data_IF_211220853181
#
_entry.id   IF_211220853181
#
_cell.length_a   1.000
_cell.length_b   1.000
_cell.length_c   1.000
_cell.angle_alpha   90.00
_cell.angle_beta   90.00
_cell.angle_gamma   90.00
#
_symmetry.space_group_name_H-M   'P 1'
#
loop_
_entity.id
_entity.type
_entity.pdbx_description
1 polymer ?
#
# COMPACT_ATOMS: atom_id res chain seq x y z
N UNK A 1 10.33 15.00 9.34
CA UNK A 1 9.44 14.92 9.53
C UNK A 1 8.73 14.09 9.03
N UNK A 2 8.16 12.94 8.68
CA UNK A 2 7.04 12.33 7.77
C UNK A 2 5.56 12.40 7.96
N UNK A 3 5.00 12.51 7.10
CA UNK A 3 3.76 12.76 7.27
C UNK A 3 2.82 12.33 7.93
N UNK A 4 3.14 10.86 7.85
CA UNK A 4 2.13 9.38 8.42
C UNK A 4 2.53 9.30 10.08
N UNK A 5 3.45 10.00 10.92
CA UNK A 5 3.88 10.20 11.79
C UNK A 5 2.22 11.40 12.73
N UNK A 6 1.90 11.81 11.77
CA UNK A 6 0.89 12.90 11.75
C UNK A 6 -0.68 12.38 11.66
N UNK A 7 -0.60 11.58 10.83
CA UNK A 7 -1.86 10.49 10.88
C UNK A 7 -2.17 9.34 12.03
N UNK A 8 -1.57 8.31 12.31
CA UNK A 8 -1.25 7.78 13.56
C UNK A 8 -1.84 8.82 14.95
N UNK A 9 -1.07 10.09 14.86
CA UNK A 9 -1.24 10.54 16.40
C UNK A 9 -2.71 11.51 15.68
N UNK A 10 -3.35 11.64 14.71
CA UNK A 10 -4.78 11.90 14.44
C UNK A 10 -6.05 11.39 14.44
N UNK A 11 -5.53 10.05 14.41
CA UNK A 11 -6.40 9.22 14.31
C UNK A 11 -6.73 8.70 16.21
N UNK A 12 -5.61 8.71 16.62
CA UNK A 12 -5.32 8.95 18.19
C UNK A 12 -6.12 10.18 18.47
N UNK A 13 -6.10 10.98 18.38
CA UNK A 13 -6.74 12.25 18.95
C UNK A 13 -7.82 12.06 18.85
N UNK A 14 -8.72 11.49 17.46
CA UNK A 14 -10.01 12.03 17.05
C UNK A 14 -11.10 10.89 18.50
N UNK A 15 -10.76 10.02 19.02
CA UNK A 15 -11.35 9.07 19.55
C UNK A 15 -11.16 9.20 21.09
N UNK A 16 -9.48 9.37 21.33
CA UNK A 16 -8.74 9.10 22.98
C UNK A 16 -7.99 10.69 22.93
N UNK A 17 -7.88 11.24 23.55
CA UNK A 17 -6.49 12.18 24.38
C UNK A 17 -5.51 11.14 24.68
N UNK A 18 -4.33 10.86 23.38
CA UNK A 18 -3.50 9.83 23.72
C UNK A 18 -2.21 10.26 24.92
N UNK A 19 -2.33 9.97 26.63
CA UNK A 19 -1.27 10.30 27.42
C UNK A 19 -0.44 10.33 26.64
N UNK A 20 1.30 11.10 27.01
CA UNK A 20 1.71 11.03 26.27
C UNK A 20 3.04 9.62 26.39
N UNK A 21 2.70 9.17 27.75
CA UNK A 21 3.04 7.54 27.72
C UNK A 21 2.44 6.76 26.65
N UNK A 22 1.48 6.85 26.05
CA UNK A 22 0.49 6.11 25.04
C UNK A 22 0.82 6.79 23.87
N UNK A 23 1.40 7.97 23.68
CA UNK A 23 2.15 8.10 22.18
C UNK A 23 3.36 7.36 21.83
N UNK A 24 4.40 7.24 23.28
CA UNK A 24 5.75 6.62 22.87
C UNK A 24 5.17 5.68 22.84
N UNK A 25 4.67 4.85 23.77
CA UNK A 25 3.85 3.27 23.34
C UNK A 25 3.94 3.25 21.88
N UNK A 26 2.63 3.45 21.28
CA UNK A 26 2.46 3.94 20.07
C UNK A 26 3.61 3.80 19.13
N UNK A 27 3.81 4.75 18.83
CA UNK A 27 5.63 4.87 18.06
C UNK A 27 6.26 3.72 18.36
N UNK A 28 6.81 3.03 19.70
CA UNK A 28 7.77 2.16 19.56
C UNK A 28 7.09 1.12 19.16
N UNK A 29 5.72 0.53 18.76
CA UNK A 29 4.91 -0.73 18.02
C UNK A 29 5.28 -0.37 16.50
N UNK A 30 5.17 0.50 15.96
CA UNK A 30 4.68 1.32 14.45
C UNK A 30 6.29 1.17 14.60
N UNK A 31 7.12 1.75 15.03
CA UNK A 31 8.63 1.68 14.32
C UNK A 31 9.71 0.13 14.60
N UNK A 32 9.06 -0.79 15.40
CA UNK A 32 9.43 -2.25 15.48
C UNK A 32 8.83 -2.84 14.26
N UNK A 33 7.28 -2.28 14.19
CA UNK A 33 6.87 -3.24 12.54
C UNK A 33 7.23 -2.68 11.50
N UNK A 34 7.96 -1.14 11.12
CA UNK A 34 8.06 -0.60 10.01
C UNK A 34 9.99 -1.04 10.12
N UNK A 35 10.81 -1.45 11.50
CA UNK A 35 11.88 -2.04 10.72
C UNK A 35 11.60 -3.06 10.43
N UNK A 36 10.48 -4.13 10.79
CA UNK A 36 10.54 -5.86 10.17
C UNK A 36 10.43 -5.73 8.53
N UNK A 37 9.22 -4.67 8.38
CA UNK A 37 9.28 -4.64 7.14
C UNK A 37 10.21 -4.07 5.90
N UNK A 38 11.07 -3.10 6.73
CA UNK A 38 11.75 -2.43 5.87
C UNK A 38 12.93 -3.80 5.77
N UNK A 39 13.46 -4.67 6.50
CA UNK A 39 14.09 -5.39 6.69
C UNK A 39 13.85 -6.94 5.55
N UNK A 40 12.59 -7.13 5.89
CA UNK A 40 11.72 -7.90 4.67
C UNK A 40 11.91 -7.24 3.34
N UNK A 41 11.54 -5.84 3.11
CA UNK A 41 12.02 -5.66 1.22
C UNK A 41 13.60 -5.19 1.35
N UNK A 42 14.51 -5.15 2.02
CA UNK A 42 16.01 -4.97 1.48
C UNK A 42 16.25 -6.41 1.39
N UNK A 43 15.77 -7.50 2.20
CA UNK A 43 16.05 -8.93 1.94
C UNK A 43 15.10 -9.66 0.38
N UNK A 44 14.26 -8.54 0.20
CA UNK A 44 13.86 -9.43 -0.92
C UNK A 44 12.72 -7.93 -1.80
N UNK A 45 14.27 -7.65 -2.98
CA UNK A 45 13.46 -6.09 -3.39
C UNK A 45 12.19 -5.94 -3.93
N UNK A 46 11.53 -7.35 -4.57
CA UNK A 46 10.21 -7.56 -5.18
C UNK A 46 9.00 -7.63 -4.62
N UNK A 47 9.17 -7.80 -3.31
CA UNK A 47 8.42 -7.89 -2.12
C UNK A 47 7.16 -6.45 -2.36
N UNK A 48 7.63 -5.39 -2.20
CA UNK A 48 7.03 -3.86 -2.65
C UNK A 48 5.90 -4.20 -3.67
N UNK A 49 6.39 -4.51 -4.92
CA UNK A 49 5.91 -4.83 -6.02
C UNK A 49 4.57 -6.13 -6.15
N UNK A 50 4.73 -6.78 -5.60
CA UNK A 50 3.73 -8.18 -4.70
C UNK A 50 2.84 -8.05 -3.99
N UNK A 51 3.16 -6.81 -3.09
CA UNK A 51 2.12 -6.25 -2.06
C UNK A 51 1.52 -5.09 -2.72
N UNK A 52 1.97 -4.44 -3.78
CA UNK A 52 0.82 -3.64 -4.69
C UNK A 52 0.15 -4.41 -5.50
N UNK A 53 0.55 -5.62 -6.08
CA UNK A 53 0.11 -6.55 -7.50
C UNK A 53 -1.32 -7.08 -6.31
N UNK A 54 -1.17 -7.56 -5.09
CA UNK A 54 -2.30 -8.52 -4.40
C UNK A 54 -2.76 -7.81 -3.66
N UNK A 55 -2.82 -6.11 -3.88
CA UNK A 55 -3.66 -4.81 -3.22
C UNK A 55 -4.67 -4.75 -4.18
N UNK A 56 -4.47 -5.10 -5.77
CA UNK A 56 -5.16 -4.56 -6.18
C UNK A 56 -4.86 -2.93 -6.57
N UNK A 57 -3.77 -2.28 -5.99
CA UNK A 57 -3.71 -1.00 -5.89
C UNK A 57 -3.27 -0.06 -7.77
N UNK A 58 -2.79 -1.04 -7.95
CA UNK A 58 -2.75 -0.93 -9.87
C UNK A 58 -4.02 -1.30 -10.64
N UNK A 59 -4.83 -2.12 -10.01
CA UNK A 59 -5.92 -2.65 -10.73
C UNK A 59 -6.71 -1.94 -11.01
N UNK A 60 -7.36 -1.62 -12.29
CA UNK A 60 -8.99 -0.75 -12.16
C UNK A 60 -9.30 -1.28 -11.70
N UNK A 61 -10.76 -0.29 -11.17
CA UNK A 61 -12.12 -0.16 -10.13
C UNK A 61 -12.76 -1.41 -10.36
N UNK A 62 -13.04 -2.26 -9.19
CA UNK A 62 -13.93 -3.25 -8.88
C UNK A 62 -15.00 -3.30 -10.37
N UNK A 63 -15.54 -4.29 -11.09
CA UNK A 63 -16.22 -4.51 -12.43
C UNK A 63 -17.16 -5.81 -11.89
N UNK A 64 -18.11 -5.76 -12.14
CA UNK A 64 -19.18 -6.78 -12.39
C UNK A 64 -19.06 -7.53 -13.40
N UNK A 65 -19.91 -8.99 -13.63
CA UNK A 65 -19.32 -10.02 -14.66
C UNK A 65 -20.12 -9.67 -15.89
N UNK A 66 -20.53 -8.67 -16.28
CA UNK A 66 -20.71 -7.66 -17.36
C UNK A 66 -20.09 -6.56 -17.70
N UNK A 67 -18.72 -6.88 -17.37
CA UNK A 67 -17.78 -5.54 -16.99
C UNK A 67 -17.93 -4.03 -16.91
N UNK A 68 -19.43 -3.68 -16.39
CA UNK A 68 -19.51 -2.56 -15.55
C UNK A 68 -18.47 -2.07 -14.47
N UNK A 69 -19.07 -0.92 -14.31
CA UNK A 69 -18.64 -0.98 -12.66
C UNK A 69 -19.30 -1.20 -11.79
N UNK A 70 -18.53 -1.68 -10.60
CA UNK A 70 -19.61 -2.64 -9.52
C UNK A 70 -19.79 -1.51 -8.75
N UNK A 71 -21.43 -1.82 -7.98
CA UNK A 71 -22.11 -0.78 -7.51
C UNK A 71 -21.97 -1.88 -5.72
N UNK A 72 -21.64 -3.09 -6.02
CA UNK A 72 -22.61 -3.49 -4.19
C UNK A 72 -21.73 -2.68 -3.54
N UNK A 73 -21.81 -2.32 -2.32
CA UNK A 73 -21.21 -1.37 -1.22
C UNK A 73 -20.52 -2.47 -0.24
N UNK A 74 -20.72 -3.15 -0.17
CA UNK A 74 -19.71 -4.61 0.22
C UNK A 74 -18.40 -4.61 -0.24
N UNK A 75 -19.01 -4.91 -1.01
CA UNK A 75 -17.86 -5.38 -2.25
C UNK A 75 -16.56 -4.33 -2.72
N UNK A 76 -17.01 -3.19 -2.77
CA UNK A 76 -16.78 -1.57 -2.78
C UNK A 76 -15.98 -1.33 -1.43
N UNK A 77 -16.19 -1.98 -0.56
CA UNK A 77 -15.43 -1.04 0.79
C UNK A 77 -14.54 -2.47 1.32
N UNK A 78 -14.66 -3.54 0.95
CA UNK A 78 -13.75 -4.67 0.44
C UNK A 78 -12.64 -4.19 -0.22
N UNK A 79 -12.36 -4.00 -1.03
CA UNK A 79 -11.65 -3.50 -2.23
C UNK A 79 -11.11 -2.08 -1.87
N UNK A 80 -11.69 -1.55 -1.41
CA UNK A 80 -10.45 -0.18 -0.27
C UNK A 80 -10.14 -0.52 0.43
N UNK A 81 -10.55 -1.38 1.54
CA UNK A 81 -9.67 -2.07 2.34
C UNK A 81 -8.56 -2.57 2.07
N UNK A 82 -9.03 -3.57 1.10
CA UNK A 82 -7.50 -4.62 0.61
C UNK A 82 -6.35 -3.46 0.25
N UNK A 83 -6.61 -2.18 -0.59
CA UNK A 83 -5.98 -1.57 -1.55
C UNK A 83 -5.29 -0.38 -0.01
N UNK A 84 -6.41 -0.30 0.88
CA UNK A 84 -5.31 0.65 1.96
C UNK A 84 -4.67 0.08 2.44
N UNK A 85 -4.57 -1.35 3.34
CA UNK A 85 -3.58 -2.52 3.56
C UNK A 85 -2.44 -2.70 3.24
N UNK A 86 -2.50 -2.83 1.70
CA UNK A 86 -1.36 -2.57 0.75
C UNK A 86 -0.49 -1.54 1.08
N UNK A 87 -1.30 -0.22 0.75
CA UNK A 87 -0.63 1.17 0.83
C UNK A 87 -0.02 0.88 2.56
N UNK A 88 -0.22 0.59 3.44
CA UNK A 88 0.33 1.02 4.64
C UNK A 88 1.52 -0.21 4.69
N UNK A 89 1.11 -0.94 4.49
CA UNK A 89 2.50 -2.07 4.22
C UNK A 89 3.93 -1.57 3.67
N UNK A 90 3.34 -1.48 2.25
CA UNK A 90 4.42 -0.32 1.74
C UNK A 90 5.39 0.63 2.27
N UNK A 91 4.12 1.59 3.35
CA UNK A 91 4.49 2.89 3.46
C UNK A 91 5.38 2.27 5.21
N UNK A 92 5.21 0.90 5.66
CA UNK A 92 6.09 0.49 6.49
C UNK A 92 7.51 -0.28 5.76
N UNK A 93 7.38 -0.31 4.82
CA UNK A 93 8.75 -0.59 4.71
C UNK A 93 9.25 0.24 3.95
N UNK A 94 9.44 1.14 4.19
CA UNK A 94 10.24 2.84 4.35
C UNK A 94 10.33 3.16 2.70
N UNK A 95 9.41 2.87 1.58
CA UNK A 95 9.62 3.41 0.68
C UNK A 95 9.21 4.96 0.21
N UNK A 96 10.20 5.80 -0.30
CA UNK A 96 9.50 7.00 -0.64
C UNK A 96 8.78 6.70 -2.25
N UNK A 97 8.00 8.03 -1.96
CA UNK A 97 7.16 8.84 -3.15
C UNK A 97 7.66 8.53 -3.88
N UNK A 98 8.54 8.37 -4.28
CA UNK A 98 9.69 8.44 -5.35
C UNK A 98 9.80 7.11 -5.85
N UNK A 99 10.42 6.35 -5.06
CA UNK A 99 10.39 4.60 -5.33
C UNK A 99 9.38 3.60 -5.76
N UNK A 100 8.06 4.61 -4.71
CA UNK A 100 6.78 4.41 -5.43
C UNK A 100 6.20 3.99 -6.70
N UNK A 101 6.68 5.41 -7.26
CA UNK A 101 6.24 5.75 -8.34
C UNK A 101 7.32 5.05 -9.15
N UNK A 102 8.27 4.89 -9.00
CA UNK A 102 9.31 3.84 -10.00
C UNK A 102 8.95 2.40 -10.28
N UNK A 103 8.29 1.81 -8.91
CA UNK A 103 7.90 0.96 -9.09
C UNK A 103 6.19 0.82 -9.80
N UNK A 104 5.60 1.28 -9.51
CA UNK A 104 4.34 1.61 -10.52
C UNK A 104 4.67 1.68 -11.94
N UNK A 105 5.85 2.55 -12.04
CA UNK A 105 5.97 2.58 -13.60
C UNK A 105 6.53 1.29 -14.53
N UNK A 106 7.49 0.70 -13.36
CA UNK A 106 7.97 -0.88 -13.95
C UNK A 106 7.04 -1.88 -14.18
N UNK A 107 6.38 -2.38 -13.21
CA UNK A 107 4.72 -3.07 -13.52
C UNK A 107 4.27 -2.88 -14.82
N UNK A 108 3.98 -1.59 -15.37
CA UNK A 108 3.24 -0.96 -16.57
C UNK A 108 4.56 -1.53 -18.11
N UNK A 109 5.63 -1.02 -18.31
CA UNK A 109 6.14 -1.50 -18.95
C UNK A 109 6.39 -3.05 -19.05
N UNK A 110 6.71 -4.07 -18.09
CA UNK A 110 6.74 -5.27 -18.34
C UNK A 110 5.51 -5.88 -18.90
N UNK A 111 4.21 -5.34 -18.98
CA UNK A 111 3.13 -5.77 -20.17
C UNK A 111 3.04 -5.51 -20.92
N UNK A 112 4.07 -4.10 -21.94
CA UNK A 112 3.80 -3.98 -22.99
C UNK A 112 4.91 -3.95 -24.15
N UNK A 113 5.87 -4.89 -23.64
CA UNK A 113 7.02 -5.56 -24.51
C UNK A 113 6.12 -7.02 -25.27
N UNK A 114 5.47 -7.89 -24.30
CA UNK A 114 5.21 -8.78 -24.81
C UNK A 114 3.43 -9.13 -25.64
N UNK A 115 3.11 -8.01 -26.06
CA UNK A 115 2.42 -7.97 -27.28
C UNK A 115 2.95 -7.46 -28.54
N UNK A 116 3.96 -7.14 -28.62
CA UNK A 116 4.85 -6.70 -29.73
C UNK A 116 5.81 -7.84 -30.22
N UNK A 117 6.25 -8.53 -29.98
CA UNK A 117 7.04 -9.81 -30.52
C UNK A 117 6.04 -11.11 -31.38
N UNK A 118 4.77 -11.13 -31.30
CA UNK A 118 4.56 -11.59 -31.82
C UNK A 118 3.87 -11.63 -33.09
N UNK A 119 4.42 -10.30 -34.14
CA UNK A 119 4.01 -9.86 -35.63
C UNK A 119 5.19 -10.61 -36.69
N UNK A 120 6.26 -10.52 -36.38
CA UNK A 120 7.73 -10.80 -37.37
C UNK A 120 6.73 -12.35 -37.89
#
# INVERSE_FOLDING_TARGET
>A
MKIFDRIAVAFSALFFEPTQAGRRIIRQAVSRRAARWGRACTAEPRLAADVLALGGVLALGPRDQTGAPELAPEHLAYEAGRRELALELVALMGLTPFELREQMMEEHHATQDDDRSGLA
#
